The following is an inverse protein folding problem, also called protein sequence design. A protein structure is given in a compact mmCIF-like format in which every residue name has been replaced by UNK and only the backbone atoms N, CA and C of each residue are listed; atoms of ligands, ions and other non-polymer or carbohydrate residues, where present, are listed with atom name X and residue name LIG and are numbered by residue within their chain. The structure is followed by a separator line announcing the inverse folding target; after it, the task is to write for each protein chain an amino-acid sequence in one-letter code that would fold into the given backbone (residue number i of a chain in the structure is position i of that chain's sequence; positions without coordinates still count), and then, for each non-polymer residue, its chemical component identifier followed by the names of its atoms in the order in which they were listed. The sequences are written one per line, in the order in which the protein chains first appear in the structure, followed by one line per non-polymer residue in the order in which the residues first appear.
data_IF_977951342923
#
_entry.id   IF_977951342923
#
_cell.length_a   1.000
_cell.length_b   1.000
_cell.length_c   1.000
_cell.angle_alpha   90.00
_cell.angle_beta   90.00
_cell.angle_gamma   90.00
#
_symmetry.space_group_name_H-M   'P 1'
#
loop_
_entity.id
_entity.type
_entity.pdbx_description
1 polymer ?
#
# COMPACT_ATOMS: atom_id res chain seq x y z
N UNK A 1 -53.68 73.77 -25.30
CA UNK A 1 -52.47 73.36 -24.64
C UNK A 1 -52.33 71.86 -25.17
N UNK A 2 -51.49 71.51 -25.96
CA UNK A 2 -50.69 70.35 -26.08
C UNK A 2 -51.74 69.11 -26.42
N UNK A 3 -51.93 68.15 -27.61
CA UNK A 3 -51.31 67.91 -28.80
C UNK A 3 -50.22 67.04 -28.05
N UNK A 4 -50.09 65.76 -28.17
CA UNK A 4 -48.80 64.64 -28.44
C UNK A 4 -49.97 63.55 -29.02
N UNK A 5 -49.09 63.22 -30.49
CA UNK A 5 -49.07 62.11 -30.76
C UNK A 5 -48.31 60.91 -30.65
N UNK A 6 -48.80 59.89 -30.01
CA UNK A 6 -47.69 58.58 -30.09
C UNK A 6 -48.48 57.39 -30.91
N UNK A 7 -48.22 57.13 -32.14
CA UNK A 7 -48.51 55.68 -32.91
C UNK A 7 -47.13 55.01 -32.22
N UNK A 8 -47.49 53.96 -31.97
CA UNK A 8 -47.19 52.87 -31.85
C UNK A 8 -47.86 51.51 -32.49
N UNK A 9 -48.15 51.49 -33.89
CA UNK A 9 -48.04 50.53 -34.80
C UNK A 9 -46.79 49.93 -34.53
N UNK A 10 -47.47 48.66 -33.82
CA UNK A 10 -46.12 47.75 -33.55
C UNK A 10 -46.95 46.60 -34.26
N UNK A 11 -46.43 46.35 -35.60
CA UNK A 11 -46.69 45.52 -36.77
C UNK A 11 -45.95 44.35 -35.97
N UNK A 12 -46.85 43.30 -35.34
CA UNK A 12 -46.29 42.01 -35.13
C UNK A 12 -46.06 41.35 -36.72
N UNK A 13 -44.72 41.67 -37.02
CA UNK A 13 -44.35 41.04 -37.92
C UNK A 13 -43.39 40.17 -37.23
N UNK A 14 -43.79 39.20 -36.47
CA UNK A 14 -43.11 37.94 -35.74
C UNK A 14 -42.24 37.15 -37.10
N UNK A 15 -40.96 38.13 -37.58
CA UNK A 15 -40.90 37.87 -38.85
C UNK A 15 -40.22 36.05 -38.39
N UNK A 16 -41.40 35.17 -39.22
CA UNK A 16 -41.02 34.25 -39.32
C UNK A 16 -39.81 33.62 -40.18
N UNK A 17 -39.46 33.29 -38.68
CA UNK A 17 -37.48 32.78 -39.64
C UNK A 17 -37.02 31.71 -40.00
N UNK A 18 -38.33 31.25 -40.41
CA UNK A 18 -38.84 29.64 -41.12
C UNK A 18 -39.43 29.58 -42.39
N UNK A 19 -40.01 31.09 -42.39
CA UNK A 19 -41.44 31.26 -43.99
C UNK A 19 -40.60 30.66 -44.86
N UNK A 20 -39.46 31.10 -45.40
CA UNK A 20 -38.95 31.50 -46.39
C UNK A 20 -37.60 30.12 -47.04
N UNK A 21 -37.72 29.05 -45.96
CA UNK A 21 -36.99 28.12 -46.71
C UNK A 21 -37.29 27.33 -47.44
N UNK A 22 -37.17 27.44 -48.75
CA UNK A 22 -37.63 25.83 -49.87
C UNK A 22 -38.09 24.79 -49.22
N UNK A 23 -39.01 24.32 -49.29
CA UNK A 23 -40.25 23.30 -49.09
C UNK A 23 -39.00 21.70 -49.20
N UNK A 24 -37.99 21.79 -50.08
CA UNK A 24 -37.54 20.67 -50.21
C UNK A 24 -35.47 21.33 -49.34
N UNK A 25 -35.35 21.97 -49.26
CA UNK A 25 -34.33 22.31 -48.02
C UNK A 25 -35.07 22.13 -46.65
N UNK A 26 -36.12 22.32 -46.41
CA UNK A 26 -37.12 22.17 -44.94
C UNK A 26 -36.55 20.59 -44.49
N UNK A 27 -37.19 19.52 -45.61
CA UNK A 27 -37.00 18.32 -45.65
C UNK A 27 -35.66 18.08 -45.18
N UNK A 28 -34.55 18.21 -46.50
CA UNK A 28 -33.08 17.97 -46.14
C UNK A 28 -33.00 18.36 -45.22
N UNK A 29 -32.74 19.65 -44.93
CA UNK A 29 -32.80 19.99 -42.99
C UNK A 29 -32.72 18.55 -41.64
N UNK A 30 -34.24 18.26 -41.96
CA UNK A 30 -34.85 17.23 -41.11
C UNK A 30 -34.43 16.18 -41.98
N UNK A 31 -34.00 15.59 -42.77
CA UNK A 31 -33.56 14.43 -43.05
C UNK A 31 -31.64 14.33 -42.57
N UNK A 32 -30.97 15.36 -42.96
CA UNK A 32 -29.51 15.65 -42.26
C UNK A 32 -29.08 15.63 -40.49
N UNK A 33 -30.54 16.90 -40.40
CA UNK A 33 -30.73 16.24 -38.73
C UNK A 33 -31.07 14.77 -38.39
N UNK A 34 -32.12 14.61 -38.96
CA UNK A 34 -32.32 12.74 -38.40
C UNK A 34 -31.07 11.72 -38.23
N UNK A 35 -30.15 12.49 -39.63
CA UNK A 35 -29.03 11.45 -39.73
C UNK A 35 -27.94 11.29 -38.85
N UNK A 36 -28.18 13.04 -38.26
CA UNK A 36 -27.18 13.80 -37.44
C UNK A 36 -27.42 12.88 -35.61
N UNK A 37 -29.02 13.56 -35.70
CA UNK A 37 -29.33 12.78 -34.12
C UNK A 37 -29.20 10.86 -34.24
N UNK A 38 -29.24 10.29 -35.25
CA UNK A 38 -28.53 9.34 -35.52
C UNK A 38 -27.62 8.34 -35.39
N UNK A 39 -26.45 9.29 -35.70
CA UNK A 39 -25.26 8.98 -35.51
C UNK A 39 -25.06 9.72 -33.94
N UNK A 40 -25.05 10.79 -33.14
CA UNK A 40 -24.90 10.67 -32.26
C UNK A 40 -25.72 10.13 -31.22
N UNK A 41 -26.86 8.96 -31.79
CA UNK A 41 -27.22 8.48 -30.54
C UNK A 41 -26.34 7.33 -30.40
N UNK A 42 -26.00 6.68 -31.88
CA UNK A 42 -25.38 5.43 -31.85
C UNK A 42 -23.67 5.83 -31.23
N UNK A 43 -23.06 7.00 -31.15
CA UNK A 43 -22.09 7.02 -30.32
C UNK A 43 -22.51 7.27 -28.66
N UNK A 44 -23.39 7.97 -28.55
CA UNK A 44 -23.80 7.77 -27.21
C UNK A 44 -23.83 6.74 -26.56
N UNK A 45 -24.69 5.78 -26.87
CA UNK A 45 -25.14 4.07 -26.76
C UNK A 45 -23.63 3.19 -26.51
N UNK A 46 -23.09 3.80 -27.66
CA UNK A 46 -21.59 3.12 -27.88
C UNK A 46 -20.39 3.22 -26.98
N UNK A 47 -20.24 4.70 -26.73
CA UNK A 47 -19.47 4.92 -25.58
C UNK A 47 -19.67 4.71 -23.94
N UNK A 48 -21.30 4.81 -24.05
CA UNK A 48 -21.79 4.60 -22.44
C UNK A 48 -21.23 3.36 -22.28
N UNK A 49 -21.47 1.95 -23.24
CA UNK A 49 -21.86 0.67 -23.02
C UNK A 49 -19.94 0.49 -22.80
N UNK A 50 -19.01 1.05 -23.75
CA UNK A 50 -17.55 1.21 -23.55
C UNK A 50 -17.37 1.84 -21.67
N UNK A 51 -17.72 2.67 -21.69
CA UNK A 51 -17.61 3.39 -20.12
C UNK A 51 -18.38 2.64 -19.61
N UNK A 52 -19.59 1.95 -19.36
CA UNK A 52 -19.91 0.90 -18.33
C UNK A 52 -19.43 -0.15 -18.32
N UNK A 53 -18.98 -0.43 -19.05
CA UNK A 53 -17.95 -1.51 -18.96
C UNK A 53 -16.52 -1.50 -18.41
N UNK A 54 -15.80 -0.42 -18.66
CA UNK A 54 -14.24 0.46 -18.00
C UNK A 54 -14.81 0.21 -16.53
N UNK A 55 -15.88 1.19 -16.48
CA UNK A 55 -15.90 1.67 -15.27
C UNK A 55 -16.66 0.77 -13.95
N UNK A 56 -17.31 -0.50 -14.97
CA UNK A 56 -17.34 -1.71 -13.95
C UNK A 56 -15.76 -2.42 -13.59
N UNK A 57 -15.15 -2.60 -14.40
CA UNK A 57 -14.50 -3.17 -14.47
C UNK A 57 -13.53 -2.70 -13.38
N UNK A 58 -13.30 -1.22 -13.81
CA UNK A 58 -12.03 -0.59 -12.70
C UNK A 58 -12.26 -0.42 -11.44
N UNK A 59 -14.09 -0.26 -10.71
CA UNK A 59 -14.61 -0.17 -9.52
C UNK A 59 -14.08 -2.12 -8.68
N UNK A 60 -14.51 -2.89 -9.92
CA UNK A 60 -13.76 -4.12 -9.59
C UNK A 60 -12.55 -4.43 -8.66
N UNK A 61 -11.74 -3.87 -9.65
CA UNK A 61 -10.44 -3.78 -9.86
C UNK A 61 -10.01 -3.05 -8.48
N UNK A 62 -10.48 -2.10 -8.40
CA UNK A 62 -10.27 -0.74 -7.08
C UNK A 62 -10.56 -1.54 -5.90
N UNK A 63 -11.49 -2.08 -6.13
CA UNK A 63 -12.82 -2.59 -4.62
C UNK A 63 -11.83 -4.21 -3.87
N UNK A 64 -10.85 -4.95 -5.06
CA UNK A 64 -10.06 -5.79 -4.80
C UNK A 64 -9.05 -5.13 -4.01
N UNK A 65 -8.30 -4.35 -4.98
CA UNK A 65 -6.93 -3.51 -4.43
C UNK A 65 -6.91 -2.75 -2.91
N UNK A 66 -8.32 -2.29 -2.43
CA UNK A 66 -8.72 -1.71 -1.15
C UNK A 66 -8.22 -3.09 -0.09
N UNK A 67 -9.51 -4.21 -0.16
CA UNK A 67 -9.50 -5.16 0.31
C UNK A 67 -7.61 -5.62 0.54
N UNK A 68 -7.50 -6.62 -0.40
CA UNK A 68 -5.62 -6.71 -0.45
C UNK A 68 -5.11 -5.81 0.32
N UNK A 69 -5.09 -4.18 0.38
CA UNK A 69 -4.25 -3.30 1.09
C UNK A 69 -4.58 -3.46 2.52
N UNK A 70 -5.65 -3.53 2.77
CA UNK A 70 -6.26 -3.19 3.72
C UNK A 70 -6.02 -4.38 4.90
N UNK A 71 -5.35 -5.29 4.34
CA UNK A 71 -5.17 -6.81 4.58
C UNK A 71 -3.94 -6.92 4.94
N UNK A 72 -2.67 -6.21 4.47
CA UNK A 72 -1.59 -6.27 4.23
C UNK A 72 -0.27 -5.15 4.95
N UNK A 73 -1.18 -4.00 5.20
CA UNK A 73 -0.88 -2.74 5.78
C UNK A 73 -0.78 -2.93 6.91
N UNK A 74 -1.31 -3.33 8.21
CA UNK A 74 -1.11 -3.31 9.32
C UNK A 74 -0.35 -4.22 10.09
N UNK A 75 -0.05 -5.66 8.81
CA UNK A 75 1.27 -6.45 9.28
C UNK A 75 2.64 -5.68 8.83
N UNK A 76 2.36 -5.14 7.77
CA UNK A 76 3.62 -4.33 7.38
C UNK A 76 4.39 -3.41 8.04
N UNK A 77 3.37 -2.29 8.21
CA UNK A 77 3.78 -1.57 9.15
C UNK A 77 4.30 -1.72 10.87
N UNK A 78 3.77 -3.17 10.95
CA UNK A 78 4.52 -3.52 12.28
C UNK A 78 5.40 -3.19 12.23
N UNK A 79 5.84 -4.80 11.29
CA UNK A 79 7.14 -5.54 10.51
C UNK A 79 8.22 -4.34 10.37
N UNK A 80 8.01 -3.38 9.74
CA UNK A 80 8.26 -2.08 9.45
C UNK A 80 8.89 -1.02 10.23
N UNK A 81 8.09 -1.03 11.71
CA UNK A 81 8.41 -0.44 12.48
C UNK A 81 9.23 -1.13 13.41
N UNK A 82 9.34 -2.26 13.74
CA UNK A 82 9.87 -3.11 14.89
C UNK A 82 11.30 -3.02 14.12
N UNK A 83 11.75 -3.22 12.62
CA UNK A 83 13.05 -3.04 11.81
C UNK A 83 13.63 -1.58 12.09
N UNK A 84 13.02 -0.52 11.55
CA UNK A 84 12.91 0.29 12.08
C UNK A 84 13.97 1.04 13.68
N UNK A 85 13.19 0.60 14.31
CA UNK A 85 12.94 1.08 16.19
C UNK A 85 13.99 -0.16 16.04
N UNK A 86 14.61 -1.09 15.99
CA UNK A 86 16.26 -1.89 16.45
C UNK A 86 16.69 -1.73 15.54
N UNK A 87 17.55 -1.04 14.37
CA UNK A 87 17.71 -0.25 13.87
C UNK A 87 18.35 1.01 14.42
N UNK A 88 17.75 2.14 14.86
CA UNK A 88 17.95 3.23 15.90
C UNK A 88 18.57 2.67 16.84
N UNK A 89 17.89 1.81 17.56
CA UNK A 89 18.59 1.23 19.25
C UNK A 89 19.84 0.58 18.79
N UNK A 90 20.39 -0.14 17.91
CA UNK A 90 21.78 -0.34 17.28
C UNK A 90 22.37 0.74 17.31
N UNK A 91 22.28 1.59 16.26
CA UNK A 91 22.75 3.13 15.62
C UNK A 91 23.23 3.99 17.26
N UNK A 92 22.18 4.07 18.15
CA UNK A 92 22.00 4.35 19.79
C UNK A 92 23.54 4.00 20.27
N UNK A 93 23.19 2.82 20.49
CA UNK A 93 24.34 1.70 21.39
C UNK A 93 25.24 1.41 20.47
N UNK A 94 25.76 1.48 19.17
CA UNK A 94 27.20 1.55 18.61
C UNK A 94 27.20 2.65 17.68
N UNK A 95 27.61 4.20 18.97
CA UNK A 95 28.27 5.41 18.05
C UNK A 95 29.23 5.29 17.21
N UNK A 96 29.64 5.30 15.92
CA UNK A 96 30.47 5.21 14.38
C UNK A 96 31.79 6.00 15.68
N UNK A 97 32.73 5.27 15.68
CA UNK A 97 33.86 5.90 15.88
C UNK A 97 34.99 7.09 15.41
N UNK A 98 34.20 7.71 14.25
CA UNK A 98 34.80 8.77 13.92
C UNK A 98 33.47 9.91 13.47
N UNK A 99 34.39 11.10 13.91
CA UNK A 99 33.55 12.90 13.52
C UNK A 99 32.93 13.03 14.59
N UNK A 100 33.46 13.90 15.45
CA UNK A 100 33.42 15.40 15.68
C UNK A 100 32.12 16.18 14.96
N UNK A 101 30.54 15.87 15.28
CA UNK A 101 29.70 16.36 15.32
C UNK A 101 28.80 15.87 16.30
N UNK A 102 29.44 16.42 17.37
CA UNK A 102 28.38 17.15 18.53
C UNK A 102 27.19 17.63 18.56
N UNK A 103 26.25 16.66 18.40
CA UNK A 103 24.60 17.24 18.17
C UNK A 103 24.29 16.07 19.08
N UNK A 104 23.86 16.43 20.02
CA UNK A 104 22.53 15.49 21.28
C UNK A 104 23.13 13.98 21.54
N UNK A 105 24.41 13.94 22.04
CA UNK A 105 24.44 12.65 23.18
C UNK A 105 22.88 12.76 23.70
N UNK A 106 22.27 10.95 23.72
CA UNK A 106 20.97 10.80 24.24
C UNK A 106 21.83 10.14 25.87
N UNK A 107 21.56 10.55 26.74
CA UNK A 107 22.06 10.25 28.21
C UNK A 107 21.65 8.95 28.63
N UNK A 108 20.95 8.17 27.83
CA UNK A 108 21.00 6.59 28.18
C UNK A 108 22.48 5.44 28.19
N UNK A 109 23.19 6.38 27.20
CA UNK A 109 24.03 5.17 26.69
C UNK A 109 25.47 5.43 28.35
N UNK A 110 25.18 6.54 29.19
CA UNK A 110 26.35 6.88 30.51
C UNK A 110 25.90 5.81 31.17
N UNK A 111 25.33 5.03 31.67
CA UNK A 111 24.96 4.38 33.20
C UNK A 111 25.15 3.49 33.03
N UNK A 112 25.36 2.75 31.58
CA UNK A 112 25.48 1.00 31.69
C UNK A 112 27.00 0.54 31.55
N UNK A 113 26.74 -0.48 32.41
CA UNK A 113 28.01 -1.53 32.35
C UNK A 113 28.40 -1.89 30.63
N UNK A 114 30.06 -1.82 30.67
CA UNK A 114 30.31 -2.35 28.69
C UNK A 114 30.46 -3.63 28.55
N UNK A 115 29.83 -4.86 29.79
CA UNK A 115 29.48 -5.80 29.26
C UNK A 115 28.32 -5.71 29.08
N UNK A 116 27.18 -5.59 29.88
CA UNK A 116 25.98 -5.72 29.27
C UNK A 116 25.52 -4.71 28.63
N UNK A 117 25.95 -3.70 27.74
CA UNK A 117 26.20 -3.14 26.71
C UNK A 117 26.11 -4.02 25.58
N UNK A 118 27.34 -4.83 25.16
CA UNK A 118 27.93 -5.85 24.54
C UNK A 118 26.72 -7.00 24.15
N UNK A 119 26.72 -7.51 25.97
CA UNK A 119 25.14 -8.17 25.37
C UNK A 119 24.12 -8.11 24.52
N UNK A 120 23.42 -7.01 25.23
CA UNK A 120 22.54 -6.18 24.57
C UNK A 120 23.01 -5.59 22.57
N UNK A 121 24.13 -5.05 22.51
CA UNK A 121 24.36 -5.24 21.04
C UNK A 121 24.11 -6.22 20.21
N UNK A 122 24.59 -7.64 20.55
CA UNK A 122 24.42 -8.79 20.20
C UNK A 122 23.25 -9.31 20.49
N UNK A 123 22.41 -9.13 21.04
CA UNK A 123 20.84 -9.68 21.20
C UNK A 123 19.68 -9.29 20.38
N UNK A 124 20.36 -7.27 19.64
CA UNK A 124 19.70 -6.74 18.58
C UNK A 124 20.32 -6.57 17.34
N UNK A 125 21.86 -7.42 16.67
CA UNK A 125 22.10 -7.85 15.88
C UNK A 125 21.17 -9.34 15.44
N UNK A 126 21.43 -10.09 16.62
CA UNK A 126 20.48 -11.33 16.31
C UNK A 126 18.65 -10.91 16.10
N UNK A 127 18.34 -9.96 16.60
CA UNK A 127 16.81 -9.64 16.15
C UNK A 127 16.91 -9.24 15.17
N UNK A 128 17.59 -8.01 14.39
CA UNK A 128 17.75 -7.59 13.36
C UNK A 128 18.00 -8.90 12.10
N UNK A 129 18.90 -10.23 12.51
CA UNK A 129 19.06 -11.61 11.61
C UNK A 129 17.48 -11.97 11.57
N UNK A 130 16.90 -12.08 12.94
CA UNK A 130 15.92 -12.57 12.96
C UNK A 130 14.78 -11.93 11.33
N UNK A 131 14.63 -10.90 11.54
CA UNK A 131 13.78 -9.85 10.70
C UNK A 131 14.12 -9.39 9.43
N UNK A 132 15.66 -9.93 9.14
CA UNK A 132 15.59 -9.54 7.99
C UNK A 132 15.61 -10.91 6.93
N UNK A 133 15.14 -11.81 7.65
CA UNK A 133 14.88 -13.37 7.02
C UNK A 133 13.61 -13.57 6.95
N UNK A 134 12.60 -12.34 7.35
CA UNK A 134 11.05 -12.81 7.37
C UNK A 134 10.86 -11.86 6.38
N UNK A 135 9.62 -12.47 5.84
CA UNK A 135 9.16 -12.35 4.34
C UNK A 135 8.05 -11.75 4.52
N UNK A 136 7.37 -10.83 3.52
CA UNK A 136 6.16 -10.32 3.75
C UNK A 136 5.27 -11.69 3.18
N UNK A 137 5.46 -12.48 2.76
CA UNK A 137 4.61 -13.45 2.45
C UNK A 137 4.08 -14.35 3.54
N UNK A 138 5.17 -14.35 4.36
CA UNK A 138 5.24 -15.02 5.67
C UNK A 138 4.30 -14.35 6.73
N UNK A 139 4.20 -12.94 6.43
CA UNK A 139 3.49 -11.99 7.58
C UNK A 139 1.67 -11.63 7.03
N UNK A 140 1.49 -11.44 5.54
CA UNK A 140 -0.02 -11.07 5.25
C UNK A 140 -0.58 -12.38 5.33
N UNK A 141 -1.93 -12.05 5.90
CA UNK A 141 -2.81 -13.44 5.91
C UNK A 141 -2.93 -14.01 4.21
N UNK A 142 -2.73 -15.11 4.20
CA UNK A 142 -3.59 -16.02 3.14
C UNK A 142 -5.00 -16.02 2.46
N UNK A 143 -4.80 -15.18 1.02
CA UNK A 143 -6.33 -14.79 0.66
C UNK A 143 -6.85 -16.47 0.03
N UNK A 144 -8.14 -16.82 1.27
CA UNK A 144 -8.90 -17.80 0.79
C UNK A 144 -9.05 -17.74 -0.75
N UNK A 145 -10.16 -16.62 -0.78
CA UNK A 145 -10.38 -16.40 -2.17
C UNK A 145 -9.53 -17.23 -3.36
N UNK A 146 -8.49 -16.22 -2.97
CA UNK A 146 -6.81 -16.80 -4.08
C UNK A 146 -7.00 -18.58 -4.20
N UNK A 147 -6.92 -18.88 -3.10
CA UNK A 147 -6.69 -20.13 -2.84
C UNK A 147 -7.65 -21.37 -3.15
N UNK A 148 -8.67 -20.58 -3.25
CA UNK A 148 -10.36 -21.49 -3.62
C UNK A 148 -10.12 -21.49 -5.61
N UNK A 149 -9.63 -20.33 -5.65
CA UNK A 149 -9.90 -20.04 -7.06
C UNK A 149 -8.75 -20.12 -7.76
N UNK A 150 -6.97 -20.86 -7.27
CA UNK A 150 -6.35 -21.62 -7.55
C UNK A 150 -6.42 -23.09 -7.81
N UNK A 151 -7.32 -23.31 -6.72
CA UNK A 151 -7.77 -25.18 -6.45
C UNK A 151 -9.19 -25.01 -7.88
N UNK A 152 -9.79 -24.25 -7.54
CA UNK A 152 -10.68 -24.09 -9.04
C UNK A 152 -9.93 -24.51 -10.58
N UNK A 153 -9.43 -23.54 -10.84
CA UNK A 153 -8.88 -23.72 -11.78
C UNK A 153 -7.33 -24.14 -12.37
N UNK A 154 -7.35 -25.73 -11.82
CA UNK A 154 -5.92 -26.65 -11.48
C UNK A 154 -5.56 -26.66 -13.02
N UNK A 155 -4.91 -25.93 -13.67
CA UNK A 155 -4.14 -26.48 -14.69
C UNK A 155 -4.14 -25.42 -16.32
N UNK A 156 -5.14 -24.40 -16.32
CA UNK A 156 -5.66 -23.62 -17.33
C UNK A 156 -5.24 -22.49 -17.25
N UNK A 157 -3.38 -22.27 -17.78
CA UNK A 157 -3.04 -20.02 -17.36
C UNK A 157 -3.61 -20.01 -18.51
N UNK A 158 -4.56 -19.34 -18.61
CA UNK A 158 -5.06 -18.87 -19.79
C UNK A 158 -4.91 -17.18 -20.23
N UNK A 159 -4.74 -16.47 -19.18
CA UNK A 159 -4.88 -14.82 -19.00
C UNK A 159 -4.01 -14.62 -17.62
N UNK A 160 -3.56 -15.60 -16.39
CA UNK A 160 -2.76 -15.30 -15.69
C UNK A 160 -1.19 -14.51 -15.83
N UNK A 161 -1.06 -13.12 -15.79
CA UNK A 161 0.13 -12.96 -15.57
C UNK A 161 0.98 -13.74 -14.52
N UNK A 162 1.73 -14.42 -15.52
CA UNK A 162 2.68 -15.44 -15.00
C UNK A 162 3.48 -15.00 -13.97
N UNK A 163 3.14 -15.16 -12.56
CA UNK A 163 3.36 -15.11 -11.11
C UNK A 163 4.41 -15.98 -11.08
N UNK A 164 5.85 -16.03 -11.70
CA UNK A 164 7.10 -16.61 -12.10
C UNK A 164 7.67 -16.57 -10.48
N UNK A 165 7.04 -15.63 -9.65
CA UNK A 165 7.01 -15.44 -7.71
C UNK A 165 7.15 -16.46 -7.03
N UNK A 166 5.65 -17.79 -7.55
CA UNK A 166 5.67 -19.24 -7.45
C UNK A 166 7.01 -20.20 -7.00
N UNK A 167 7.22 -20.12 -8.69
CA UNK A 167 9.16 -20.74 -8.65
C UNK A 167 9.95 -20.43 -8.48
N UNK A 168 10.20 -19.23 -8.46
CA UNK A 168 11.36 -18.38 -7.85
C UNK A 168 11.63 -18.31 -6.09
N UNK A 169 10.23 -18.65 -5.55
CA UNK A 169 10.21 -19.01 -4.04
C UNK A 169 10.66 -20.09 -3.87
N UNK A 170 10.13 -21.29 -4.38
CA UNK A 170 10.84 -22.84 -4.72
C UNK A 170 12.34 -22.97 -5.06
N UNK A 171 13.28 -21.96 -6.02
CA UNK A 171 14.48 -21.78 -6.23
C UNK A 171 15.33 -21.34 -5.21
N UNK A 172 14.83 -20.12 -4.85
CA UNK A 172 15.30 -18.82 -3.47
C UNK A 172 15.66 -20.34 -2.37
N UNK A 173 14.18 -20.98 -1.78
CA UNK A 173 14.63 -21.88 -0.72
C UNK A 173 15.70 -22.58 -0.89
N UNK A 174 16.07 -23.38 -2.18
CA UNK A 174 17.04 -24.31 -2.32
C UNK A 174 18.08 -23.59 -2.62
N UNK A 175 18.13 -22.70 -3.41
CA UNK A 175 19.38 -21.63 -3.21
C UNK A 175 20.26 -21.27 -2.26
N UNK A 176 19.16 -20.41 -1.02
CA UNK A 176 19.16 -20.36 0.60
C UNK A 176 19.52 -21.47 1.55
N UNK A 177 19.24 -23.03 0.94
CA UNK A 177 19.74 -24.16 1.63
C UNK A 177 21.34 -24.56 1.17
N UNK A 178 21.54 -23.78 0.32
CA UNK A 178 23.70 -24.28 0.49
C UNK A 178 24.16 -23.03 1.65
N UNK A 179 23.56 -22.35 2.58
CA UNK A 179 24.77 -21.77 2.99
C UNK A 179 24.46 -22.10 4.61
N UNK A 180 23.16 -22.76 5.07
CA UNK A 180 22.72 -23.06 6.48
C UNK A 180 22.34 -24.58 6.25
N UNK A 181 22.74 -25.36 6.97
CA UNK A 181 22.14 -26.49 7.49
C UNK A 181 21.04 -26.86 8.50
N UNK A 182 20.92 -26.10 8.99
CA UNK A 182 19.94 -25.70 10.28
C UNK A 182 18.51 -24.85 9.63
N UNK A 183 18.18 -25.08 8.31
CA UNK A 183 16.99 -24.22 8.07
C UNK A 183 15.35 -25.21 7.73
N UNK A 184 16.28 -26.54 7.40
CA UNK A 184 15.17 -27.37 6.98
C UNK A 184 14.01 -27.63 8.02
N UNK A 185 13.92 -27.43 9.27
CA UNK A 185 12.90 -27.66 10.05
C UNK A 185 12.07 -26.30 10.19
N UNK A 186 12.19 -25.23 9.51
CA UNK A 186 11.57 -24.19 9.60
C UNK A 186 10.41 -23.85 8.35
N UNK A 187 9.48 -24.89 8.22
CA UNK A 187 8.69 -25.15 7.15
C UNK A 187 7.30 -24.43 7.38
N UNK A 188 7.04 -22.91 7.03
CA UNK A 188 5.79 -22.36 7.11
C UNK A 188 5.58 -21.68 8.38
N UNK A 189 6.31 -21.63 9.34
CA UNK A 189 5.98 -21.01 10.72
C UNK A 189 5.71 -19.91 10.52
N UNK A 190 4.61 -19.28 10.26
CA UNK A 190 3.75 -17.92 11.02
C UNK A 190 4.46 -16.65 11.55
N UNK A 191 5.00 -16.29 11.01
CA UNK A 191 5.65 -15.54 11.66
C UNK A 191 5.29 -14.95 12.70
N UNK A 192 5.66 -14.86 14.12
CA UNK A 192 5.12 -13.88 15.05
C UNK A 192 5.24 -12.72 15.74
N UNK A 193 4.84 -11.80 14.87
CA UNK A 193 5.19 -10.45 14.80
C UNK A 193 5.00 -9.97 16.67
N UNK A 194 4.44 -10.56 17.26
CA UNK A 194 4.20 -10.45 18.35
C UNK A 194 5.00 -10.33 19.53
N UNK A 195 5.39 -11.68 19.11
CA UNK A 195 6.87 -12.37 19.72
C UNK A 195 7.94 -11.20 19.88
N UNK A 196 8.41 -11.12 17.92
CA UNK A 196 9.15 -10.13 17.99
C UNK A 196 9.19 -9.23 18.60
N UNK A 197 8.17 -7.90 18.55
CA UNK A 197 7.87 -7.09 19.32
C UNK A 197 7.55 -7.01 20.98
N UNK A 198 7.78 -8.03 21.56
CA UNK A 198 7.92 -8.14 22.68
C UNK A 198 8.89 -8.19 23.33
N UNK A 199 10.04 -9.33 22.18
CA UNK A 199 11.20 -9.06 22.70
C UNK A 199 11.89 -7.90 22.46
N UNK A 200 11.89 -6.85 21.42
CA UNK A 200 12.02 -5.33 21.16
C UNK A 200 11.84 -4.79 22.71
N UNK A 201 10.78 -4.82 22.83
CA UNK A 201 10.31 -4.42 24.05
C UNK A 201 11.33 -4.69 25.48
N UNK A 202 11.69 -6.04 25.55
CA UNK A 202 12.47 -6.35 26.49
C UNK A 202 13.59 -5.94 26.55
N UNK A 203 14.24 -5.50 25.06
CA UNK A 203 15.62 -5.29 24.80
C UNK A 203 15.49 -3.40 25.36
N UNK A 204 14.62 -3.19 24.98
CA UNK A 204 14.09 -1.64 25.03
C UNK A 204 14.49 -1.27 26.82
N UNK A 205 13.34 -2.14 27.14
CA UNK A 205 13.33 -1.94 28.90
C UNK A 205 14.59 -2.47 29.87
N UNK A 206 15.59 -2.90 29.16
CA UNK A 206 16.96 -3.41 29.69
C UNK A 206 17.83 -2.38 29.03
N UNK A 207 17.68 -1.37 28.45
CA UNK A 207 18.30 -0.40 27.81
C UNK A 207 18.32 0.43 29.13
N UNK A 208 16.49 0.66 29.68
CA UNK A 208 16.52 2.02 30.61
C UNK A 208 16.30 1.64 31.95
N UNK A 209 16.43 0.14 32.18
CA UNK A 209 17.05 0.13 33.73
C UNK A 209 18.48 -0.43 33.46
N UNK A 210 19.42 -0.13 33.81
CA UNK A 210 20.82 -0.34 34.08
C UNK A 210 20.79 -1.22 35.39
N UNK A 211 21.25 -2.53 35.23
CA UNK A 211 20.98 -3.37 36.57
C UNK A 211 21.39 -2.56 37.96
N UNK A 212 20.00 -2.33 38.93
CA UNK A 212 20.57 -1.73 40.00
C UNK A 212 20.89 -2.82 41.41
N UNK A 213 21.60 -4.02 40.89
CA UNK A 213 22.58 -4.87 41.44
C UNK A 213 24.15 -5.23 41.59
N UNK A 214 24.45 -4.16 42.21
CA UNK A 214 25.78 -4.21 42.78
C UNK A 214 25.85 -3.54 43.53
N UNK A 215 25.49 -3.07 44.96
CA UNK A 215 26.00 -2.42 45.48
C UNK A 215 25.48 -2.63 47.27
N UNK A 216 25.13 -3.59 47.57
CA UNK A 216 25.70 -4.59 49.33
C UNK A 216 26.45 -4.62 49.61
N UNK A 217 27.69 -4.10 49.84
CA UNK A 217 29.05 -4.56 50.79
C UNK A 217 28.85 -4.75 52.20
N UNK A 218 29.03 -5.74 52.77
CA UNK A 218 29.01 -5.75 54.25
C UNK A 218 29.51 -4.54 54.73
N UNK A 219 29.07 -3.89 55.76
CA UNK A 219 29.55 -3.66 57.11
C UNK A 219 28.98 -4.34 58.33
N UNK A 220 29.58 -5.66 58.76
CA UNK A 220 29.81 -6.12 59.67
C UNK A 220 30.97 -6.20 60.20
N UNK A 221 31.59 -5.56 61.27
CA UNK A 221 32.56 -5.62 62.12
C UNK A 221 32.47 -4.14 63.25
#
# INVERSE_FOLDING_TARGET
MYSTSSNNHIDDEDEDWLSEVPAISSALNTASSNQEWSTLHERFTNVGYKEGISSGKLSTIQTGFDQGLAQSMPSSRTLGFIRGYASSLLASLCPPSSSHLQTCEPRMISVMSPSDRASIVEDVRDLLRDLSNVRMSEVVPVDPQAEEHAKAHGGEKEWEVQGESGEMDGLESLMGGLGEEQRASRGVRKVDLVGLNARLGRLVARCRAPSAATGGSDMRT
#
